data_IF_587008486147
#
_entry.id   IF_587008486147
#
_cell.length_a   1.000
_cell.length_b   1.000
_cell.length_c   1.000
_cell.angle_alpha   90.00
_cell.angle_beta   90.00
_cell.angle_gamma   90.00
#
_symmetry.space_group_name_H-M   'P 1'
#
loop_
_entity.id
_entity.type
_entity.pdbx_description
1 polymer ?
#
# COMPACT_ATOMS: atom_id res chain seq x y z
N UNK A 1 19.93 27.04 -9.93
CA UNK A 1 18.73 26.39 -9.40
C UNK A 1 18.17 25.20 -10.59
N UNK A 2 18.52 24.26 -10.78
CA UNK A 2 17.59 23.65 -11.47
C UNK A 2 15.79 23.56 -11.32
N UNK A 3 14.96 23.90 -12.16
CA UNK A 3 13.71 23.82 -11.93
C UNK A 3 12.94 22.51 -12.34
N UNK A 4 12.08 21.83 -11.94
CA UNK A 4 11.15 20.38 -12.21
C UNK A 4 10.27 20.87 -13.30
N UNK A 5 9.74 20.22 -14.60
CA UNK A 5 8.65 20.62 -14.98
C UNK A 5 7.46 20.21 -13.99
N UNK A 6 6.01 20.81 -14.55
CA UNK A 6 5.20 20.07 -13.63
C UNK A 6 4.68 18.31 -14.46
N UNK A 7 5.88 18.13 -15.57
CA UNK A 7 5.43 16.52 -15.75
C UNK A 7 6.36 15.80 -15.17
N UNK A 8 7.91 16.40 -14.49
CA UNK A 8 9.05 15.87 -14.04
C UNK A 8 8.56 15.19 -12.43
N UNK A 9 7.46 16.87 -12.53
CA UNK A 9 6.96 16.63 -10.65
C UNK A 9 5.88 15.97 -10.35
N UNK A 10 5.14 15.56 -11.22
CA UNK A 10 3.87 14.91 -11.19
C UNK A 10 4.76 13.11 -11.44
N UNK A 11 5.36 12.90 -12.07
CA UNK A 11 6.30 11.23 -12.10
C UNK A 11 6.71 11.63 -11.27
N UNK A 12 7.80 12.58 -10.38
CA UNK A 12 8.56 11.57 -8.89
C UNK A 12 7.05 11.56 -8.26
N UNK A 13 5.71 12.17 -8.10
CA UNK A 13 4.69 12.34 -6.59
C UNK A 13 4.20 10.34 -7.28
N UNK A 14 4.23 10.52 -8.51
CA UNK A 14 3.66 9.11 -8.81
C UNK A 14 4.38 7.91 -8.83
N UNK A 15 5.58 7.84 -8.90
CA UNK A 15 6.94 7.01 -8.26
C UNK A 15 6.94 7.06 -6.80
N UNK A 16 7.06 7.35 -6.05
CA UNK A 16 7.16 7.62 -4.55
C UNK A 16 6.12 6.87 -3.80
N UNK A 17 4.65 7.15 -4.63
CA UNK A 17 3.45 6.36 -4.05
C UNK A 17 4.16 5.04 -4.41
N UNK A 18 4.95 4.29 -5.16
CA UNK A 18 4.76 3.09 -5.49
C UNK A 18 4.11 2.31 -6.15
N UNK A 19 3.11 2.79 -7.13
CA UNK A 19 2.73 2.90 -8.50
C UNK A 19 3.45 3.03 -9.23
N UNK A 20 3.45 2.62 -10.33
CA UNK A 20 3.67 0.75 -10.25
C UNK A 20 4.36 -0.14 -9.53
N UNK A 21 3.90 -1.34 -9.55
CA UNK A 21 4.32 -2.48 -8.87
C UNK A 21 5.93 -2.86 -9.39
N UNK A 22 6.94 -2.64 -8.24
CA UNK A 22 8.11 -2.94 -8.35
C UNK A 22 8.10 -4.59 -8.00
N UNK A 23 8.62 -5.38 -8.82
CA UNK A 23 8.87 -6.84 -8.90
C UNK A 23 9.36 -7.13 -7.22
N UNK A 24 8.24 -7.82 -6.63
CA UNK A 24 7.87 -8.12 -5.54
C UNK A 24 9.50 -8.69 -4.83
N UNK A 25 9.41 -7.94 -3.53
CA UNK A 25 10.56 -8.47 -2.77
C UNK A 25 10.58 -9.96 -1.92
N UNK A 26 11.46 -10.26 -1.93
CA UNK A 26 11.97 -11.82 -1.85
C UNK A 26 10.69 -11.82 -0.18
N UNK A 27 10.33 -11.45 0.37
CA UNK A 27 9.60 -11.52 1.88
C UNK A 27 8.14 -11.83 1.89
N UNK A 28 7.87 -12.36 0.88
CA UNK A 28 6.42 -13.16 0.54
C UNK A 28 4.80 -11.92 0.62
N UNK A 29 3.88 -12.29 0.75
CA UNK A 29 2.61 -11.66 0.42
C UNK A 29 2.55 -10.47 1.76
N UNK A 30 2.40 -11.14 2.52
CA UNK A 30 1.88 -10.42 3.67
C UNK A 30 3.52 -9.20 4.08
N UNK A 31 4.53 -9.95 4.15
CA UNK A 31 5.62 -9.19 4.24
C UNK A 31 5.31 -7.65 3.24
N UNK A 32 5.15 -8.15 2.03
CA UNK A 32 5.12 -7.06 0.91
C UNK A 32 3.63 -5.94 0.95
N UNK A 33 2.59 -6.25 2.18
CA UNK A 33 1.55 -6.00 1.93
C UNK A 33 2.08 -4.88 3.52
N UNK A 34 2.78 -5.59 4.43
CA UNK A 34 3.16 -4.34 5.77
C UNK A 34 4.10 -3.26 4.96
N UNK A 35 4.82 -3.68 4.07
CA UNK A 35 5.60 -2.42 3.02
C UNK A 35 4.87 -1.63 3.20
N UNK A 36 3.98 -2.24 1.96
CA UNK A 36 2.87 -1.13 1.19
C UNK A 36 2.37 -0.28 2.47
N UNK A 37 2.10 -0.51 3.18
CA UNK A 37 1.30 0.26 4.41
C UNK A 37 2.33 1.36 5.28
N UNK A 38 3.31 0.44 5.43
CA UNK A 38 4.28 1.64 5.90
C UNK A 38 5.05 2.88 5.00
N UNK A 39 4.94 2.32 3.76
CA UNK A 39 4.91 3.28 2.73
C UNK A 39 4.08 4.13 2.98
N UNK A 40 2.94 4.02 3.03
CA UNK A 40 1.79 5.23 3.06
C UNK A 40 1.43 5.93 3.93
N UNK A 41 1.87 5.44 5.41
CA UNK A 41 2.07 5.70 6.69
C UNK A 41 0.58 5.59 7.26
N UNK A 42 -0.33 4.98 6.63
CA UNK A 42 -1.59 4.52 6.80
C UNK A 42 -2.22 4.03 5.75
N UNK A 43 -3.40 3.23 5.95
CA UNK A 43 -4.28 2.69 5.56
C UNK A 43 -5.89 3.01 6.32
N UNK A 44 -6.92 3.61 6.01
CA UNK A 44 -8.24 4.07 6.91
C UNK A 44 -9.09 3.13 6.17
N UNK A 45 -9.14 2.11 7.38
CA UNK A 45 -10.65 0.89 7.00
C UNK A 45 -11.43 1.45 7.79
N UNK A 46 -12.16 1.68 6.74
CA UNK A 46 -13.69 2.78 6.62
C UNK A 46 -14.85 1.37 7.16
N UNK A 47 -15.98 1.83 7.84
CA UNK A 47 -16.97 0.96 8.60
C UNK A 47 -17.91 0.74 7.62
N UNK A 48 -18.22 1.56 7.15
CA UNK A 48 -19.33 1.43 6.26
C UNK A 48 -19.14 0.58 5.23
N UNK A 49 -20.20 -0.76 5.41
CA UNK A 49 -19.71 -2.31 4.83
C UNK A 49 -19.91 -2.09 3.61
N UNK A 50 -20.67 -0.66 2.00
CA UNK A 50 -21.45 -0.89 1.07
C UNK A 50 -19.96 -0.48 0.33
N UNK A 51 -19.08 0.07 0.82
CA UNK A 51 -17.80 -0.22 0.35
C UNK A 51 -16.58 -0.31 1.29
N UNK A 52 -16.78 -1.60 1.20
CA UNK A 52 -15.35 -2.27 2.18
C UNK A 52 -14.14 -2.51 1.15
N UNK A 53 -14.48 -2.32 0.11
CA UNK A 53 -13.60 -2.28 -1.03
C UNK A 53 -12.13 -1.22 -1.00
N UNK A 54 -12.09 -0.10 -0.65
CA UNK A 54 -11.20 1.32 -1.21
C UNK A 54 -10.09 1.00 -0.09
N UNK A 55 -9.90 0.37 0.74
CA UNK A 55 -8.30 0.00 1.00
C UNK A 55 -8.50 -1.37 0.56
N UNK A 56 -8.89 -2.19 0.48
CA UNK A 56 -8.65 -3.45 -0.54
C UNK A 56 -7.81 -3.35 -1.72
N UNK A 57 -8.70 -2.25 -2.39
CA UNK A 57 -7.86 -1.91 -3.99
C UNK A 57 -6.43 -0.82 -4.09
N UNK A 58 -6.39 -0.06 -2.16
CA UNK A 58 -5.72 0.64 -2.40
C UNK A 58 -4.49 -0.14 -2.33
N UNK A 59 -4.27 -1.50 -1.77
CA UNK A 59 -3.15 -2.36 -1.27
C UNK A 59 -2.96 -3.41 -2.37
N UNK A 60 -4.20 -3.83 -3.13
CA UNK A 60 -3.90 -4.14 -4.44
C UNK A 60 -3.49 -3.97 -5.10
N UNK A 61 -3.46 -2.63 -5.60
CA UNK A 61 -2.80 -1.73 -6.46
C UNK A 61 -1.29 -1.69 -5.85
N UNK A 62 -0.84 -2.12 -5.46
CA UNK A 62 0.83 -2.07 -4.24
C UNK A 62 1.20 -3.11 -4.33
N UNK A 63 0.26 -4.11 -4.27
CA UNK A 63 0.74 -5.77 -3.90
C UNK A 63 -0.53 -6.39 -4.33
N UNK A 64 -0.63 -7.29 -5.66
CA UNK A 64 -0.93 -8.15 -6.42
C UNK A 64 -1.63 -9.24 -5.66
N UNK A 65 -0.45 -9.52 -4.74
CA UNK A 65 -0.54 -10.87 -3.95
C UNK A 65 -1.62 -10.75 -2.59
N UNK A 66 -1.76 -9.13 -2.32
CA UNK A 66 -2.57 -8.99 -1.20
C UNK A 66 -3.72 -9.83 -1.34
N UNK A 67 -3.75 -10.38 0.15
CA UNK A 67 -5.30 -11.42 0.61
C UNK A 67 -5.92 -10.31 2.59
N UNK A 68 -7.21 -10.89 1.85
CA UNK A 68 -7.80 -9.81 3.15
C UNK A 68 -7.77 -10.01 4.35
N UNK A 69 -7.25 -11.11 4.93
CA UNK A 69 -6.71 -11.68 5.99
C UNK A 69 -5.20 -10.92 6.09
N UNK A 70 -4.47 -10.43 5.78
CA UNK A 70 -3.26 -9.52 5.87
C UNK A 70 -3.59 -8.75 6.81
N UNK A 71 -4.95 -7.83 6.87
CA UNK A 71 -5.22 -7.18 7.32
C UNK A 71 -5.69 -7.64 9.26
N UNK A 72 -5.90 -8.65 9.11
CA UNK A 72 -6.63 -9.75 10.31
C UNK A 72 -5.20 -10.11 10.95
N UNK A 73 -4.05 -10.50 10.81
CA UNK A 73 -3.06 -10.97 11.21
C UNK A 73 -2.85 -10.23 12.32
N UNK A 74 -2.28 -8.82 12.39
CA UNK A 74 -1.72 -8.30 12.97
C UNK A 74 -2.25 -7.49 14.62
N UNK A 75 -3.58 -8.12 14.31
CA UNK A 75 -4.98 -7.66 15.98
C UNK A 75 -4.76 -8.49 16.79
N UNK A 76 -3.77 -9.96 16.38
CA UNK A 76 -3.52 -10.91 17.73
C UNK A 76 -2.01 -10.71 18.08
N UNK A 77 -1.59 -9.89 17.04
CA UNK A 77 0.20 -10.34 17.87
C UNK A 77 0.59 -8.65 18.88
N UNK A 78 -0.50 -7.60 18.88
CA UNK A 78 -0.26 -6.60 19.50
C UNK A 78 -0.64 -6.56 21.19
N UNK A 79 -0.98 -7.89 21.48
CA UNK A 79 -2.17 -8.63 22.72
C UNK A 79 -0.58 -9.12 23.71
N UNK A 80 0.93 -9.22 23.63
CA UNK A 80 1.44 -10.08 24.02
C UNK A 80 2.81 -9.03 24.30
#
# INVERSE_FOLDING_TARGET
MESLSLAQAKKIVLLSQKLPPKKQRNGGALANTLSAIENLGYVQIDTISVIQRAHHHTLWNRNQDYQLDHLVERSRCAAD
#
